data_IF_255676118149
#
_entry.id   IF_255676118149
#
_cell.length_a   1.000
_cell.length_b   1.000
_cell.length_c   1.000
_cell.angle_alpha   90.00
_cell.angle_beta   90.00
_cell.angle_gamma   90.00
#
_symmetry.space_group_name_H-M   'P 1'
#
loop_
_entity.id
_entity.type
_entity.pdbx_description
1 polymer ?
#
# COMPACT_ATOMS: atom_id res chain seq x y z
N UNK A 1 -8.45 6.10 0.49
CA UNK A 1 -7.73 5.85 0.73
C UNK A 1 -8.13 4.94 2.82
N UNK A 2 -7.24 3.74 2.72
CA UNK A 2 -7.15 3.56 4.68
C UNK A 2 -5.74 3.17 4.77
N UNK A 3 -5.51 3.33 6.35
CA UNK A 3 -5.19 3.16 7.20
C UNK A 3 -5.02 1.84 8.24
N UNK A 4 -4.23 0.50 8.23
CA UNK A 4 -4.19 -0.18 9.33
C UNK A 4 -4.20 0.85 11.02
N UNK A 5 -4.59 0.73 11.53
CA UNK A 5 -4.92 0.83 12.96
C UNK A 5 -4.89 -0.67 14.28
N UNK A 6 -4.91 -0.45 15.24
CA UNK A 6 -4.68 -1.40 16.24
C UNK A 6 -6.71 -1.69 16.46
N UNK A 7 -7.16 -1.08 16.17
CA UNK A 7 -8.29 -1.81 15.77
C UNK A 7 -9.20 -1.66 15.07
N UNK A 8 -8.32 -1.75 13.37
CA UNK A 8 -8.81 -2.03 12.36
C UNK A 8 -8.46 -1.10 11.61
N UNK A 9 -8.91 -0.73 9.86
CA UNK A 9 -9.08 -0.06 9.64
C UNK A 9 -9.31 1.35 9.35
N UNK A 10 -9.42 2.36 8.78
CA UNK A 10 -9.58 3.38 9.72
C UNK A 10 -9.33 4.68 8.00
N UNK A 11 -10.02 5.12 7.54
CA UNK A 11 -9.80 6.26 6.49
C UNK A 11 -9.56 7.04 6.58
N UNK A 12 -7.76 7.65 5.44
CA UNK A 12 -7.24 8.80 6.43
C UNK A 12 -7.55 10.08 6.70
N UNK A 13 -8.61 10.30 5.72
CA UNK A 13 -9.80 11.03 6.51
C UNK A 13 -10.05 11.12 8.12
N UNK A 14 -10.46 10.51 8.29
CA UNK A 14 -11.51 10.14 9.88
C UNK A 14 -10.19 10.01 10.70
N UNK A 15 -9.15 9.90 10.12
CA UNK A 15 -7.72 10.13 11.59
C UNK A 15 -7.16 11.36 12.19
N UNK A 16 -7.14 11.00 13.77
CA UNK A 16 -6.90 12.69 14.47
C UNK A 16 -6.16 12.15 14.94
N UNK A 17 -5.05 13.11 15.38
CA UNK A 17 -4.10 13.14 16.14
C UNK A 17 -4.11 12.25 17.77
N UNK A 18 -3.12 11.87 17.61
CA UNK A 18 -3.22 10.69 18.59
C UNK A 18 -3.61 9.31 18.64
N UNK A 19 -4.24 9.24 16.87
CA UNK A 19 -4.41 7.93 16.64
C UNK A 19 -3.35 7.06 16.24
N UNK A 20 -3.38 5.63 16.68
CA UNK A 20 -2.35 4.29 16.72
C UNK A 20 -2.20 3.81 14.94
N UNK A 21 -1.44 4.31 13.59
CA UNK A 21 -1.22 3.99 12.80
C UNK A 21 0.09 2.78 12.71
N UNK A 22 -0.13 1.90 11.56
CA UNK A 22 0.51 1.09 11.36
C UNK A 22 1.88 1.42 10.75
N UNK A 23 2.95 1.76 10.49
CA UNK A 23 4.01 2.24 10.27
C UNK A 23 4.66 1.13 10.32
N UNK A 24 5.93 1.40 9.12
CA UNK A 24 7.25 0.50 9.07
C UNK A 24 8.94 1.30 9.55
N UNK A 25 9.51 0.74 10.58
CA UNK A 25 10.75 1.37 10.91
C UNK A 25 12.02 0.21 10.46
N UNK A 26 12.79 0.52 9.41
CA UNK A 26 13.54 -0.34 8.63
C UNK A 26 12.44 -1.46 7.99
N UNK A 27 12.76 -2.74 8.57
CA UNK A 27 11.99 -3.41 8.18
C UNK A 27 11.13 -4.10 9.38
N UNK A 28 11.02 -3.53 10.47
CA UNK A 28 9.65 -3.52 11.37
C UNK A 28 8.96 -3.01 11.39
N UNK A 29 7.53 -3.74 11.66
CA UNK A 29 6.17 -2.90 11.55
C UNK A 29 5.38 -2.78 12.99
N UNK A 30 5.60 -1.90 13.26
CA UNK A 30 5.27 -0.84 14.54
C UNK A 30 3.81 0.03 14.31
N UNK A 31 3.34 0.22 16.07
CA UNK A 31 2.13 1.04 15.61
C UNK A 31 2.66 2.41 16.19
N UNK A 32 2.47 3.58 15.33
CA UNK A 32 3.47 4.77 16.01
C UNK A 32 1.91 6.00 15.78
N UNK A 33 1.57 6.71 16.96
CA UNK A 33 0.64 7.75 16.84
C UNK A 33 1.29 8.74 16.27
N UNK A 34 -0.31 9.19 15.57
CA UNK A 34 0.12 10.39 14.34
C UNK A 34 0.13 11.64 15.88
N UNK A 35 1.18 12.04 15.00
CA UNK A 35 1.29 13.54 15.59
C UNK A 35 0.80 14.58 15.19
N UNK A 36 0.74 14.91 14.17
CA UNK A 36 0.44 16.03 13.37
C UNK A 36 0.10 15.98 11.99
N UNK A 37 -0.79 16.52 10.76
CA UNK A 37 -0.89 16.52 9.58
C UNK A 37 -0.31 17.63 9.21
N UNK A 38 0.52 17.19 8.54
CA UNK A 38 1.14 18.65 7.43
C UNK A 38 0.12 18.84 6.23
N UNK A 39 -0.65 18.23 6.24
CA UNK A 39 -1.75 18.24 4.84
C UNK A 39 -2.93 17.54 4.99
N UNK A 40 -4.48 18.55 5.22
CA UNK A 40 -5.03 17.82 5.44
C UNK A 40 -6.58 18.50 4.59
N UNK A 41 -6.70 18.84 3.54
CA UNK A 41 -7.47 20.20 2.66
C UNK A 41 -8.49 18.46 2.20
N UNK A 42 -9.46 19.01 2.37
CA UNK A 42 -10.69 18.07 1.18
C UNK A 42 -10.72 19.23 0.20
N UNK A 43 -11.37 17.74 -1.13
CA UNK A 43 -11.60 18.39 -2.25
C UNK A 43 -10.35 19.10 -3.38
N UNK A 44 -9.51 19.21 -2.73
CA UNK A 44 -8.19 19.43 -3.66
C UNK A 44 -7.70 19.01 -4.81
N UNK A 45 -8.10 19.97 -5.63
CA UNK A 45 -7.36 19.48 -7.39
C UNK A 45 -5.87 19.02 -7.85
N UNK A 46 -5.76 18.03 -7.98
CA UNK A 46 -3.95 17.32 -7.73
C UNK A 46 -4.64 16.05 -9.30
N UNK A 47 -2.92 15.83 -9.76
CA UNK A 47 -3.13 14.96 -10.08
C UNK A 47 -2.16 13.70 -9.39
N UNK A 48 -3.01 12.39 -9.70
CA UNK A 48 -2.56 11.08 -9.02
C UNK A 48 -2.59 10.55 -9.96
N UNK A 49 -1.16 9.62 -9.27
CA UNK A 49 -1.16 8.31 -9.49
C UNK A 49 -1.35 7.10 -9.21
N UNK A 50 -2.21 6.13 -9.35
CA UNK A 50 -2.87 5.03 -9.74
C UNK A 50 -1.61 3.56 -9.95
N UNK A 51 -1.09 3.01 -8.42
CA UNK A 51 -0.51 1.99 -8.87
C UNK A 51 -1.11 0.63 -8.38
N UNK A 52 -1.41 0.15 -9.78
CA UNK A 52 -1.32 -1.50 -9.57
C UNK A 52 -1.16 -2.42 -9.55
N UNK A 53 -1.31 -3.30 -8.23
CA UNK A 53 0.10 -4.84 -7.88
C UNK A 53 -0.96 -5.36 -7.88
N UNK A 54 0.13 -6.79 -8.25
CA UNK A 54 -0.53 -8.06 -7.96
C UNK A 54 -0.04 -8.82 -6.63
N UNK A 55 -0.83 -9.52 -5.62
CA UNK A 55 -0.16 -10.35 -4.96
C UNK A 55 0.89 -11.85 -5.36
N UNK A 56 1.54 -11.62 -5.59
CA UNK A 56 2.28 -13.52 -5.39
C UNK A 56 1.24 -14.21 -4.38
N UNK A 57 0.26 -15.08 -5.19
CA UNK A 57 -0.38 -15.84 -4.61
C UNK A 57 0.74 -17.12 -4.44
N UNK A 58 1.04 -17.52 -3.10
CA UNK A 58 1.63 -18.29 -2.96
C UNK A 58 1.18 -19.38 -3.76
N UNK A 59 2.28 -20.18 -4.30
CA UNK A 59 1.72 -21.32 -4.84
C UNK A 59 1.75 -22.40 -3.74
N UNK A 60 0.57 -22.49 -3.89
CA UNK A 60 -0.01 -23.49 -2.27
C UNK A 60 -0.49 -24.87 -3.65
N UNK A 61 0.13 -25.73 -2.73
CA UNK A 61 0.13 -27.46 -3.53
C UNK A 61 -1.25 -28.27 -3.34
N UNK A 62 -2.04 -27.81 -2.94
CA UNK A 62 -2.97 -28.47 -2.19
C UNK A 62 -4.52 -27.51 -2.53
N UNK A 63 -5.55 -28.54 -3.32
CA UNK A 63 -6.52 -28.11 -4.11
C UNK A 63 -7.65 -26.69 -3.58
N UNK A 64 -7.80 -27.23 -1.79
CA UNK A 64 -8.69 -26.32 -1.31
C UNK A 64 -8.21 -25.03 -0.86
N UNK A 65 -6.77 -24.83 -0.60
CA UNK A 65 -6.15 -23.39 -1.07
C UNK A 65 -6.14 -22.50 -2.16
N UNK A 66 -6.36 -22.99 -3.45
CA UNK A 66 -5.86 -22.77 -4.51
C UNK A 66 -7.42 -22.18 -4.84
N UNK A 67 -8.54 -22.44 -3.82
CA UNK A 67 -10.32 -22.10 -3.95
C UNK A 67 -10.23 -20.94 -3.40
N UNK A 68 -9.48 -20.90 -2.05
CA UNK A 68 -9.00 -20.08 -1.05
C UNK A 68 -8.54 -18.32 -1.98
N UNK A 69 -7.07 -19.11 -2.82
CA UNK A 69 -6.61 -17.92 -3.07
C UNK A 69 -6.95 -17.32 -4.38
N UNK A 70 -8.26 -17.73 -4.95
CA UNK A 70 -8.99 -17.35 -5.89
C UNK A 70 -10.07 -16.67 -5.68
N UNK A 71 -10.97 -17.11 -4.57
CA UNK A 71 -11.73 -16.21 -3.24
C UNK A 71 -11.23 -14.72 -3.59
N UNK A 72 -10.03 -15.04 -2.26
CA UNK A 72 -9.44 -13.94 -2.37
C UNK A 72 -9.01 -13.10 -3.95
N UNK A 73 -8.46 -13.43 -4.91
CA UNK A 73 -8.61 -12.59 -6.27
C UNK A 73 -9.90 -12.33 -6.73
N UNK A 74 -10.92 -12.69 -6.27
CA UNK A 74 -12.21 -12.71 -6.65
C UNK A 74 -12.89 -11.70 -5.97
N UNK A 75 -12.12 -11.19 -4.77
CA UNK A 75 -13.02 -10.53 -3.92
C UNK A 75 -11.88 -9.02 -3.21
N UNK A 76 -10.39 -9.37 -3.38
CA UNK A 76 -9.48 -8.33 -3.22
C UNK A 76 -9.99 -7.83 -5.02
N UNK A 77 -11.01 -6.75 -5.76
CA UNK A 77 -10.69 -5.92 -6.14
C UNK A 77 -9.66 -4.61 -5.27
N UNK A 78 -7.98 -5.29 -5.47
CA UNK A 78 -7.12 -4.65 -4.70
C UNK A 78 -7.44 -3.28 -5.50
N UNK A 79 -8.00 -2.11 -4.75
CA UNK A 79 -8.04 -0.74 -5.12
C UNK A 79 -6.49 -0.34 -5.34
N UNK A 80 -6.29 0.27 -6.46
CA UNK A 80 -5.12 1.15 -6.49
C UNK A 80 -4.40 1.87 -5.74
N UNK A 81 -3.28 1.82 -5.24
CA UNK A 81 -2.69 2.87 -4.35
C UNK A 81 -2.90 4.29 -5.20
N UNK A 82 -3.44 4.83 -4.79
CA UNK A 82 -3.70 6.46 -5.17
C UNK A 82 -2.64 7.30 -4.28
N UNK A 83 -1.81 7.74 -5.01
CA UNK A 83 -0.96 8.99 -4.51
C UNK A 83 -0.30 10.06 -5.13
N UNK A 84 0.51 11.03 -4.45
CA UNK A 84 0.74 12.39 -5.63
C UNK A 84 2.33 11.61 -5.83
N UNK A 85 2.53 12.26 -7.55
CA UNK A 85 4.18 11.92 -7.87
C UNK A 85 5.17 11.92 -6.48
N UNK A 86 4.96 13.04 -5.87
CA UNK A 86 6.10 12.68 -4.86
C UNK A 86 5.75 11.95 -3.93
N UNK A 87 4.67 11.43 -3.69
CA UNK A 87 4.43 10.62 -2.18
C UNK A 87 5.32 9.27 -2.45
N UNK A 88 6.66 9.61 -1.26
CA UNK A 88 7.63 8.33 -0.86
C UNK A 88 6.82 7.09 -0.77
N UNK A 89 7.51 5.98 -1.33
CA UNK A 89 7.05 4.83 -1.18
C UNK A 89 8.27 3.80 -1.40
N UNK A 90 7.64 2.54 -0.49
CA UNK A 90 9.31 1.21 -0.44
C UNK A 90 8.73 0.28 -1.64
N UNK A 91 10.03 0.65 -2.64
CA UNK A 91 9.82 -0.52 -3.59
C UNK A 91 11.35 -1.05 -3.69
N UNK A 92 11.11 -2.57 -4.05
CA UNK A 92 12.50 -3.09 -4.60
C UNK A 92 12.18 -3.72 -6.31
N UNK A 93 13.09 -4.09 -6.70
CA UNK A 93 13.06 -5.02 -7.86
C UNK A 93 12.46 -6.30 -7.91
N UNK A 94 12.09 -6.73 -6.51
CA UNK A 94 11.73 -8.41 -6.58
C UNK A 94 12.55 -8.79 -5.77
N UNK A 95 13.98 -8.94 -5.84
CA UNK A 95 14.97 -9.56 -5.52
C UNK A 95 14.47 -10.27 -3.59
N UNK A 96 14.96 -11.31 -3.26
CA UNK A 96 14.41 -11.63 -1.99
C UNK A 96 15.29 -11.14 -0.83
N UNK A 97 16.73 -10.38 -1.44
CA UNK A 97 17.32 -10.09 -0.52
C UNK A 97 17.63 -8.58 -0.53
N UNK A 98 17.30 -7.89 -1.70
CA UNK A 98 17.25 -6.60 -1.90
C UNK A 98 16.95 -5.64 -0.96
N UNK A 99 17.57 -4.46 -0.21
CA UNK A 99 17.58 -3.21 0.50
C UNK A 99 15.98 -2.73 0.36
N UNK A 100 15.22 -2.25 1.52
CA UNK A 100 13.86 -1.64 1.03
C UNK A 100 14.63 -0.09 0.28
N UNK A 101 13.90 0.44 -0.63
CA UNK A 101 14.14 1.73 -1.44
C UNK A 101 13.43 2.48 -1.35
N UNK A 102 13.19 3.81 -0.10
CA UNK A 102 12.14 4.84 -0.34
C UNK A 102 12.66 5.42 -1.47
N UNK A 103 11.65 5.65 -2.75
CA UNK A 103 11.15 6.06 -3.78
C UNK A 103 10.20 6.88 -3.92
N UNK A 104 10.36 8.15 -4.79
CA UNK A 104 8.98 9.45 -5.36
C UNK A 104 7.75 7.65 -6.20
N UNK A 105 6.72 7.93 -5.98
CA UNK A 105 5.58 7.41 -6.83
C UNK A 105 6.10 7.63 -8.12
N UNK A 106 6.16 8.72 -9.16
CA UNK A 106 6.24 8.94 -10.24
C UNK A 106 7.36 8.02 -10.96
N UNK A 107 8.24 7.61 -10.05
CA UNK A 107 9.71 6.60 -10.33
C UNK A 107 9.33 4.97 -10.20
N UNK A 108 8.04 4.59 -9.98
CA UNK A 108 7.40 3.43 -10.35
C UNK A 108 7.11 2.88 -11.12
N UNK A 109 7.70 1.78 -11.87
CA UNK A 109 7.06 1.15 -12.58
C UNK A 109 6.92 -0.51 -12.72
N UNK A 110 6.60 -0.62 -13.51
CA UNK A 110 6.21 -2.36 -14.04
C UNK A 110 6.83 -3.34 -14.22
N UNK A 111 6.53 -4.35 -13.12
CA UNK A 111 7.80 -4.75 -12.59
C UNK A 111 8.68 -5.12 -11.58
N UNK A 112 8.30 -3.53 -10.63
CA UNK A 112 9.13 -3.77 -9.25
C UNK A 112 8.18 -4.08 -8.33
N UNK A 113 8.43 -4.33 -7.54
CA UNK A 113 7.78 -4.71 -6.15
C UNK A 113 7.78 -4.18 -5.22
N UNK A 114 6.19 -3.68 -4.29
CA UNK A 114 6.03 -2.56 -3.27
C UNK A 114 5.09 -3.43 -2.35
N UNK A 115 6.44 -3.46 -0.98
CA UNK A 115 6.02 -3.92 0.06
C UNK A 115 4.52 -3.77 0.73
N UNK A 116 3.94 -5.22 1.08
CA UNK A 116 2.48 -4.85 1.87
C UNK A 116 2.82 -5.40 2.95
N UNK A 117 2.07 -4.92 4.23
CA UNK A 117 2.12 -6.06 5.24
C UNK A 117 0.63 -7.41 5.07
N UNK A 118 1.38 -8.41 5.33
CA UNK A 118 0.54 -9.02 5.89
C UNK A 118 -0.13 -8.83 7.42
N UNK A 119 -1.21 -8.85 8.14
CA UNK A 119 -1.85 -8.62 9.17
C UNK A 119 -0.43 -9.43 10.77
N UNK A 120 0.39 -9.84 9.98
CA UNK A 120 1.14 -10.65 10.71
C UNK A 120 2.60 -10.20 11.21
N UNK A 121 2.19 -8.93 10.95
CA UNK A 121 3.95 -8.32 10.65
C UNK A 121 5.23 -8.62 9.82
N UNK A 122 4.52 -9.59 8.82
CA UNK A 122 5.58 -9.44 7.83
C UNK A 122 5.09 -8.57 6.55
N UNK A 123 6.40 -8.40 5.52
CA UNK A 123 6.11 -7.46 4.92
C UNK A 123 6.48 -8.70 3.66
N UNK A 124 5.31 -8.27 3.03
CA UNK A 124 5.31 -9.25 1.49
C UNK A 124 5.06 -8.00 0.16
N UNK A 125 6.01 -8.60 -0.72
CA UNK A 125 6.48 -8.25 -1.76
C UNK A 125 5.08 -8.50 -2.59
N UNK A 126 4.17 -6.88 -3.56
CA UNK A 126 3.48 -7.20 -4.52
C UNK A 126 4.08 -6.66 -5.97
N UNK A 127 3.98 -7.32 -6.80
CA UNK A 127 4.23 -6.91 -8.33
C UNK A 127 3.61 -5.46 -8.81
N UNK A 128 4.23 -4.46 -9.21
CA UNK A 128 3.39 -3.95 -9.65
C UNK A 128 2.99 -3.89 -11.55
N UNK A 129 2.11 -3.80 -11.72
CA UNK A 129 1.39 -4.43 -13.19
C UNK A 129 1.23 -3.14 -14.01
N UNK A 130 0.67 -2.36 -13.33
CA UNK A 130 0.73 -0.60 -13.91
C UNK A 130 1.01 0.61 -13.36
N UNK A 131 0.78 1.30 -13.98
CA UNK A 131 0.62 2.69 -13.03
C UNK A 131 -0.23 3.61 -14.22
N UNK A 132 -1.14 4.15 -13.73
CA UNK A 132 -1.31 5.67 -14.09
C UNK A 132 -1.70 6.60 -13.62
N UNK A 133 -1.87 7.48 -14.47
CA UNK A 133 -1.99 9.10 -14.49
C UNK A 133 -4.21 9.25 -13.76
N UNK A 134 -4.31 10.32 -12.71
CA UNK A 134 -5.51 10.36 -12.90
C UNK A 134 -6.28 11.59 -12.55
N UNK A 135 -6.30 12.56 -12.90
CA UNK A 135 -6.89 13.96 -12.23
C UNK A 135 -8.04 13.90 -11.71
N UNK A 136 -7.96 14.55 -10.59
CA UNK A 136 -9.41 14.68 -9.43
C UNK A 136 -9.17 15.27 -8.11
N UNK A 137 -10.14 15.75 -7.72
CA UNK A 137 -10.22 16.47 -6.52
C UNK A 137 -10.06 15.81 -4.87
N UNK A 138 -9.67 14.62 -5.11
CA UNK A 138 -10.13 13.34 -4.12
C UNK A 138 -8.52 12.91 -3.36
N UNK A 139 -7.97 13.14 -2.91
CA UNK A 139 -7.11 12.72 -1.59
C UNK A 139 -7.97 12.64 -0.43
N UNK A 140 -7.74 11.30 -0.52
CA UNK A 140 -8.02 11.14 1.29
C UNK A 140 -9.65 10.83 1.05
#
# INVERSE_FOLDING_TARGET
>A
MKVETPSGQKAIKDLKVGDMVMSIDESMITFLPVLMFLHKLDDEQAVFLNIYTVGEAELINNACDVLQALLRRLQDQDEPLKLTENHLIYLTDCGSDEPLRLVPAKKARAGQCMQFTTGNSDLSPRRITHVSEVSGSRLL
#
